data_IF_281397391864
#
_entry.id   IF_281397391864
#
_cell.length_a   1.000
_cell.length_b   1.000
_cell.length_c   1.000
_cell.angle_alpha   90.00
_cell.angle_beta   90.00
_cell.angle_gamma   90.00
#
_symmetry.space_group_name_H-M   'P 1'
#
loop_
_entity.id
_entity.type
_entity.pdbx_description
1 polymer ?
#
# COMPACT_ATOMS: atom_id res chain seq x y z
N UNK A 1 17.29 2.11 9.03
CA UNK A 1 15.98 2.97 8.90
C UNK A 1 14.90 2.10 9.63
N UNK A 2 14.40 2.41 10.57
CA UNK A 2 12.99 1.45 10.84
C UNK A 2 12.02 2.16 10.39
N UNK A 3 11.11 1.20 9.74
CA UNK A 3 10.04 1.59 9.09
C UNK A 3 8.56 0.92 9.23
N UNK A 4 7.53 1.56 9.97
CA UNK A 4 6.39 0.63 10.20
C UNK A 4 5.63 0.28 8.75
N UNK A 5 5.25 -1.39 8.65
CA UNK A 5 4.19 -0.90 7.57
C UNK A 5 3.03 -1.43 8.82
N UNK A 6 1.63 -1.26 7.35
CA UNK A 6 0.57 -1.26 8.19
C UNK A 6 -0.32 -1.64 6.53
N UNK A 7 -1.37 -2.66 6.92
CA UNK A 7 -2.12 -2.99 6.08
C UNK A 7 -3.53 -3.92 6.46
N UNK A 8 -4.64 -4.59 5.63
CA UNK A 8 -5.62 -4.65 5.92
C UNK A 8 -4.87 -5.95 6.56
N UNK A 9 -3.98 -7.31 6.69
CA UNK A 9 -3.49 -7.79 7.20
C UNK A 9 -2.04 -8.00 7.59
N UNK A 10 -1.76 -8.87 8.43
CA UNK A 10 -0.46 -9.43 8.89
C UNK A 10 0.48 -10.25 7.76
N UNK A 11 -0.43 -10.90 6.97
CA UNK A 11 0.08 -11.10 5.84
C UNK A 11 0.63 -10.16 4.54
N UNK A 12 -0.78 -9.32 4.66
CA UNK A 12 0.04 -8.36 3.62
C UNK A 12 0.83 -7.53 4.24
N UNK A 13 0.71 -7.32 5.12
CA UNK A 13 2.16 -6.16 5.96
C UNK A 13 3.48 -7.19 6.00
N UNK A 14 3.34 -8.66 5.91
CA UNK A 14 4.85 -9.25 5.60
C UNK A 14 5.48 -9.43 4.00
N UNK A 15 4.30 -9.01 2.98
CA UNK A 15 4.62 -8.69 1.84
C UNK A 15 5.07 -7.62 1.39
N UNK A 16 4.37 -6.32 1.72
CA UNK A 16 4.69 -4.95 1.99
C UNK A 16 5.99 -4.38 2.55
N UNK A 17 6.25 -5.15 3.62
CA UNK A 17 8.06 -5.20 4.15
C UNK A 17 9.05 -5.34 2.81
N UNK A 18 8.56 -6.68 2.67
CA UNK A 18 9.47 -7.06 1.27
C UNK A 18 9.73 -5.99 0.20
N UNK A 19 8.67 -5.73 -0.53
CA UNK A 19 8.21 -4.57 -1.23
C UNK A 19 9.04 -3.43 -0.63
N UNK A 20 9.02 -2.94 0.30
CA UNK A 20 9.69 -1.51 1.21
C UNK A 20 11.38 -1.88 1.05
N UNK A 21 11.63 -3.02 1.30
CA UNK A 21 13.09 -3.64 1.46
C UNK A 21 13.88 -3.59 0.21
N UNK A 22 13.02 -3.65 -1.21
CA UNK A 22 13.35 -4.23 -2.26
C UNK A 22 13.53 -2.77 -3.40
N UNK A 23 12.96 -1.80 -2.75
CA UNK A 23 12.28 -0.01 -2.86
C UNK A 23 13.77 0.52 -2.36
N UNK A 24 13.62 0.81 -1.08
CA UNK A 24 14.67 1.14 -0.49
C UNK A 24 16.31 0.69 -0.47
N UNK A 25 17.17 1.97 -0.15
CA UNK A 25 18.28 1.27 -0.73
C UNK A 25 18.97 1.38 0.87
N UNK A 26 18.79 2.00 1.99
CA UNK A 26 19.16 1.11 3.07
C UNK A 26 19.09 0.41 3.68
N UNK A 27 19.83 -0.42 4.95
CA UNK A 27 19.34 -1.68 5.47
C UNK A 27 17.58 -0.95 6.29
N UNK A 28 16.89 -1.65 5.97
CA UNK A 28 15.38 -1.11 6.32
C UNK A 28 14.98 -2.78 7.58
N UNK A 29 14.90 -1.94 8.53
CA UNK A 29 14.07 -2.58 9.82
C UNK A 29 12.64 -2.48 9.83
N UNK A 30 11.88 -3.47 9.11
CA UNK A 30 10.42 -3.26 9.41
C UNK A 30 10.08 -3.72 10.80
N UNK A 31 9.39 -2.27 11.47
CA UNK A 31 8.71 -2.63 13.00
C UNK A 31 6.95 -2.98 12.88
N UNK A 32 6.95 -4.21 13.69
CA UNK A 32 5.30 -4.39 14.12
C UNK A 32 4.74 -3.26 15.09
N UNK A 33 3.82 -2.82 14.86
CA UNK A 33 3.42 -1.91 15.74
C UNK A 33 2.21 -2.31 16.95
N UNK A 34 2.42 -3.95 16.65
CA UNK A 34 1.78 -4.54 18.02
C UNK A 34 -0.02 -4.30 18.06
N UNK A 35 -0.31 -3.32 17.77
CA UNK A 35 -2.19 -3.30 16.99
C UNK A 35 -2.06 -3.83 15.49
N UNK A 36 -2.88 -4.76 15.70
CA UNK A 36 -3.14 -5.13 14.54
C UNK A 36 -4.81 -4.60 13.73
N UNK A 37 -4.67 -3.70 12.86
CA UNK A 37 -5.87 -3.19 12.26
C UNK A 37 -6.98 -5.07 12.04
N UNK A 38 -8.19 -4.50 12.14
CA UNK A 38 -9.33 -5.76 11.63
C UNK A 38 -10.07 -5.00 10.75
N UNK A 39 -9.22 -5.25 9.27
CA UNK A 39 -9.92 -4.87 7.88
C UNK A 39 -10.03 -3.18 7.72
N UNK A 40 -10.33 -3.26 6.29
CA UNK A 40 -10.19 -2.19 6.08
C UNK A 40 -10.87 -0.94 5.79
N UNK A 41 -11.80 -0.63 6.83
CA UNK A 41 -12.96 0.18 7.36
C UNK A 41 -12.34 0.72 8.86
N UNK A 42 -12.05 -0.03 9.77
CA UNK A 42 -10.73 0.11 10.55
C UNK A 42 -9.80 1.05 10.39
N UNK A 43 -9.27 0.45 9.16
CA UNK A 43 -8.14 1.12 8.90
C UNK A 43 -8.23 2.49 7.95
N UNK A 44 -9.00 2.38 7.12
CA UNK A 44 -9.28 3.93 6.52
C UNK A 44 -9.94 4.94 7.67
N UNK A 45 -10.69 4.59 9.00
CA UNK A 45 -11.52 5.13 9.58
C UNK A 45 -10.58 5.91 10.71
N UNK A 46 -10.05 5.22 11.19
CA UNK A 46 -9.11 5.34 12.70
C UNK A 46 -7.54 5.01 12.53
N UNK A 47 -7.16 3.96 12.21
CA UNK A 47 -6.00 3.10 12.42
C UNK A 47 -4.73 4.04 12.18
N UNK A 48 -4.89 4.40 10.64
CA UNK A 48 -3.76 4.74 9.79
C UNK A 48 -3.35 6.19 10.43
N UNK A 49 -4.62 6.85 10.67
CA UNK A 49 -4.17 8.31 11.53
C UNK A 49 -3.05 8.11 12.90
N UNK A 50 -3.87 7.53 13.80
CA UNK A 50 -4.14 6.94 14.99
C UNK A 50 -2.37 6.53 14.89
N UNK A 51 -2.09 5.69 13.58
CA UNK A 51 -0.21 5.12 13.98
C UNK A 51 0.33 5.77 12.89
N UNK A 52 0.06 7.04 12.34
CA UNK A 52 1.16 8.28 11.72
C UNK A 52 1.43 8.87 13.06
N UNK A 53 0.37 9.23 13.91
CA UNK A 53 0.50 9.61 15.29
C UNK A 53 1.44 9.57 16.30
N UNK A 54 1.18 8.01 16.09
CA UNK A 54 2.17 7.04 17.43
C UNK A 54 3.59 7.24 16.63
N UNK A 55 3.53 7.13 15.16
CA UNK A 55 5.39 6.62 15.09
C UNK A 55 5.97 8.08 15.05
N UNK A 56 5.16 9.95 14.59
CA UNK A 56 5.85 10.68 14.97
C UNK A 56 5.95 11.31 16.32
N UNK A 57 5.46 10.40 17.06
CA UNK A 57 6.00 10.77 18.50
C UNK A 57 6.99 9.05 18.95
N UNK A 58 7.50 8.41 18.20
CA UNK A 58 8.54 7.59 18.01
C UNK A 58 9.65 7.76 17.43
N UNK A 59 10.69 8.54 18.76
CA UNK A 59 11.61 8.87 17.36
C UNK A 59 13.21 8.03 16.81
N UNK A 60 12.61 6.80 17.17
CA UNK A 60 13.18 5.38 15.94
C UNK A 60 12.92 5.12 15.21
N UNK A 61 11.58 5.23 14.81
CA UNK A 61 10.54 4.94 13.54
C UNK A 61 10.89 6.56 12.35
N UNK A 62 11.24 6.05 11.62
CA UNK A 62 11.89 6.79 10.27
C UNK A 62 10.24 7.29 9.36
N UNK A 63 9.66 6.34 9.30
CA UNK A 63 8.41 5.99 8.28
C UNK A 63 7.65 5.33 8.23
N UNK A 64 6.52 5.25 7.83
CA UNK A 64 5.32 4.46 7.73
C UNK A 64 4.63 4.31 6.55
N UNK A 65 4.15 3.08 6.00
CA UNK A 65 4.18 2.84 4.86
C UNK A 65 2.52 2.13 5.32
N UNK A 66 1.82 2.81 4.30
CA UNK A 66 0.33 2.43 4.37
C UNK A 66 -0.06 1.52 2.95
N UNK A 67 -0.48 -0.05 3.06
CA UNK A 67 -1.11 -0.33 1.55
C UNK A 67 -2.35 -0.98 1.45
N UNK A 68 -3.32 -0.69 0.56
CA UNK A 68 -5.06 -1.49 0.90
C UNK A 68 -5.01 -1.64 -0.63
N UNK A 69 -6.31 -2.70 -0.21
CA UNK A 69 -6.50 -3.37 -1.01
C UNK A 69 -7.13 -2.30 -2.09
N UNK A 70 -7.32 -2.78 -3.71
CA UNK A 70 -8.65 -1.71 -4.12
C UNK A 70 -9.76 -2.28 -4.37
N UNK A 71 -9.80 -3.75 -4.07
CA UNK A 71 -10.76 -4.69 -4.21
C UNK A 71 -11.94 -4.40 -5.66
N UNK A 72 -13.22 -4.16 -5.38
CA UNK A 72 -14.23 -3.68 -6.51
C UNK A 72 -14.27 -2.52 -6.77
N UNK A 73 -13.17 -1.59 -6.07
CA UNK A 73 -13.31 -0.18 -5.94
C UNK A 73 -12.32 -0.12 -7.53
N UNK A 74 -12.80 1.40 -8.23
CA UNK A 74 -11.87 1.68 -9.34
C UNK A 74 -10.21 2.35 -8.86
N UNK A 75 -9.32 2.03 -9.57
CA UNK A 75 -8.20 2.02 -9.37
C UNK A 75 -7.69 3.42 -9.59
N UNK A 76 -6.33 4.02 -8.91
CA UNK A 76 -6.30 5.37 -9.59
C UNK A 76 -6.09 5.27 -10.90
N UNK A 77 -5.41 6.58 -11.70
CA UNK A 77 -5.34 6.66 -12.84
C UNK A 77 -4.22 7.62 -13.24
N UNK A 78 -2.80 7.62 -12.99
CA UNK A 78 -2.57 8.80 -13.04
C UNK A 78 -2.60 10.12 -14.21
N UNK A 79 -3.49 9.92 -15.01
CA UNK A 79 -3.99 10.67 -16.40
C UNK A 79 -4.78 11.67 -15.18
N UNK A 80 -5.60 11.37 -14.22
CA UNK A 80 -6.46 12.60 -13.49
C UNK A 80 -5.38 12.39 -12.17
N UNK A 81 -4.02 12.57 -12.07
CA UNK A 81 -3.15 12.92 -10.75
C UNK A 81 -3.87 14.27 -9.94
N UNK A 82 -4.29 13.89 -8.97
CA UNK A 82 -4.50 15.00 -7.62
C UNK A 82 -3.40 14.68 -6.85
N UNK A 83 -2.24 14.48 -7.81
CA UNK A 83 -0.84 14.19 -6.95
C UNK A 83 0.05 14.55 -7.47
N UNK A 84 0.77 16.05 -6.27
CA UNK A 84 1.73 16.81 -6.67
C UNK A 84 2.19 16.08 -5.55
N UNK A 85 3.48 15.97 -4.77
CA UNK A 85 4.70 16.12 -3.63
C UNK A 85 4.25 17.59 -3.18
N UNK A 86 3.98 18.36 -3.50
CA UNK A 86 3.39 20.03 -3.37
C UNK A 86 1.94 20.36 -2.80
N UNK A 87 1.24 19.36 -2.82
CA UNK A 87 -0.09 19.94 -2.69
C UNK A 87 -0.34 19.99 -1.34
N UNK A 88 0.04 21.38 -1.33
CA UNK A 88 -0.62 22.59 -0.01
C UNK A 88 -1.83 23.00 0.35
N UNK A 89 -2.75 22.56 -0.24
CA UNK A 89 -4.33 22.68 0.08
C UNK A 89 -5.04 21.73 -0.10
N UNK A 90 -6.34 21.69 0.80
CA UNK A 90 -7.90 21.06 0.61
C UNK A 90 -8.22 20.81 -0.85
N UNK A 91 -8.18 21.96 -1.33
CA UNK A 91 -8.70 22.42 -2.64
C UNK A 91 -8.44 21.36 -3.70
N UNK A 92 -7.07 21.33 -3.80
CA UNK A 92 -6.43 20.15 -4.56
C UNK A 92 -6.76 19.35 -4.66
N UNK A 93 -7.45 18.41 -2.99
CA UNK A 93 -7.71 17.08 -2.58
C UNK A 93 -9.15 17.29 -2.99
N UNK A 94 -9.79 18.01 -3.86
CA UNK A 94 -11.34 18.16 -4.02
C UNK A 94 -11.40 17.26 -5.22
N UNK A 95 -10.53 17.56 -6.17
CA UNK A 95 -10.27 16.69 -7.19
C UNK A 95 -10.17 15.33 -7.21
N UNK A 96 -9.61 14.76 -6.18
CA UNK A 96 -9.37 13.18 -5.90
C UNK A 96 -10.96 12.55 -5.68
N UNK A 97 -10.89 11.47 -6.27
CA UNK A 97 -11.88 10.08 -6.50
C UNK A 97 -12.43 9.89 -5.30
N UNK A 98 -13.58 9.97 -4.29
CA UNK A 98 -14.06 9.59 -2.96
C UNK A 98 -14.10 7.98 -3.27
N UNK A 99 -14.18 7.29 -4.61
CA UNK A 99 -14.26 5.77 -4.57
C UNK A 99 -12.90 5.68 -4.31
N UNK A 100 -11.77 6.08 -4.61
CA UNK A 100 -10.33 5.27 -4.66
C UNK A 100 -9.74 5.59 -3.11
N UNK A 101 -9.40 4.16 -2.62
CA UNK A 101 -8.76 4.13 -1.36
C UNK A 101 -7.72 4.54 -1.23
N UNK A 102 -7.03 4.74 -2.31
CA UNK A 102 -5.49 5.78 -1.85
C UNK A 102 -5.86 7.42 -1.99
N UNK A 103 -6.55 7.50 -2.68
CA UNK A 103 -7.25 9.03 -2.52
C UNK A 103 -7.76 10.20 -1.44
N UNK A 104 -8.88 8.26 -0.59
CA UNK A 104 -9.19 8.27 0.46
C UNK A 104 -7.96 8.48 1.82
N UNK A 105 -7.23 7.63 1.96
CA UNK A 105 -5.99 7.63 2.62
C UNK A 105 -5.30 8.94 2.87
N UNK A 106 -4.92 9.36 2.03
CA UNK A 106 -4.14 10.96 0.81
C UNK A 106 -4.55 11.92 1.94
N UNK A 107 -6.08 12.14 1.29
CA UNK A 107 -7.00 13.13 2.03
C UNK A 107 -6.98 12.99 3.12
N UNK A 108 -6.92 11.44 4.49
CA UNK A 108 -7.16 12.05 5.66
C UNK A 108 -5.81 12.35 6.30
N UNK A 109 -4.56 12.00 5.41
CA UNK A 109 -3.18 12.06 6.04
C UNK A 109 -3.28 13.72 6.30
N UNK A 110 -3.64 14.21 4.88
CA UNK A 110 -3.07 15.67 4.52
C UNK A 110 -4.42 17.15 5.57
N UNK A 111 -5.29 16.00 5.65
CA UNK A 111 -6.49 17.10 6.81
C UNK A 111 -5.92 16.69 8.14
N UNK A 112 -5.45 15.39 8.79
CA UNK A 112 -4.45 15.32 10.17
C UNK A 112 -3.68 16.03 10.02
N UNK A 113 -2.68 15.96 9.36
CA UNK A 113 -1.36 17.06 8.98
C UNK A 113 -1.50 19.16 9.25
N UNK A 114 -2.75 18.98 8.49
CA UNK A 114 -3.32 20.79 8.89
C UNK A 114 -4.30 20.92 9.57
N UNK A 115 -4.72 19.86 10.40
CA UNK A 115 -4.83 20.45 11.85
C UNK A 115 -3.57 20.20 12.60
N UNK A 116 -2.68 19.47 12.85
CA UNK A 116 -1.51 19.80 13.76
C UNK A 116 -0.49 20.87 13.44
N UNK A 117 -0.08 21.13 12.25
CA UNK A 117 0.52 22.52 12.11
C UNK A 117 0.36 23.31 13.19
N UNK A 118 -0.41 23.39 14.02
CA UNK A 118 -0.55 24.62 15.84
C UNK A 118 0.81 24.29 16.19
N UNK A 119 1.48 23.18 16.18
CA UNK A 119 2.30 22.47 17.01
C UNK A 119 3.45 22.77 16.48
N UNK A 120 4.25 22.48 15.34
CA UNK A 120 4.84 21.76 14.30
C UNK A 120 6.47 22.12 14.72
N UNK A 121 6.87 22.94 15.92
CA UNK A 121 8.56 23.00 16.15
C UNK A 121 9.09 22.26 16.85
N UNK A 122 8.62 21.11 16.98
CA UNK A 122 9.16 20.16 17.67
C UNK A 122 9.69 18.87 17.47
N UNK A 123 8.97 17.94 15.92
CA UNK A 123 8.90 16.83 15.84
C UNK A 123 9.72 16.30 14.79
N UNK A 124 10.02 15.35 14.71
CA UNK A 124 11.26 15.07 13.50
C UNK A 124 9.76 14.84 12.48
N UNK A 125 10.38 15.21 11.32
CA UNK A 125 9.29 14.69 10.07
C UNK A 125 9.06 13.26 9.66
N UNK A 126 7.75 12.69 10.37
CA UNK A 126 7.94 11.35 9.88
C UNK A 126 7.65 11.41 8.31
N UNK A 127 8.09 10.22 7.39
CA UNK A 127 7.95 10.27 6.52
C UNK A 127 7.23 9.22 5.98
N UNK A 128 5.68 9.16 5.10
CA UNK A 128 4.68 8.37 4.92
C UNK A 128 4.94 8.02 3.51
N UNK A 129 4.65 7.28 3.60
CA UNK A 129 4.34 6.29 1.72
C UNK A 129 2.80 5.45 1.69
N UNK A 130 2.40 5.43 0.68
CA UNK A 130 1.10 5.00 0.25
C UNK A 130 0.67 4.38 -0.84
N UNK A 131 0.55 2.89 -0.49
CA UNK A 131 0.43 2.40 -1.95
C UNK A 131 -1.27 1.76 -2.02
N UNK A 132 -1.66 1.23 -3.27
CA UNK A 132 -2.75 0.84 -3.78
C UNK A 132 -2.45 -0.64 -3.87
N UNK A 133 -2.94 -2.14 -3.64
CA UNK A 133 -2.76 -3.23 -4.30
C UNK A 133 -4.28 -3.38 -5.08
N UNK A 134 -4.04 -3.56 -6.61
CA UNK A 134 -4.68 -3.60 -7.63
C UNK A 134 -4.94 -5.23 -8.01
N UNK A 135 -6.14 -5.46 -7.96
CA UNK A 135 -7.11 -5.30 -7.05
C UNK A 135 -6.99 -5.63 -5.58
N UNK A 136 -5.92 -6.79 -5.19
CA UNK A 136 -5.48 -6.58 -3.99
C UNK A 136 -4.31 -7.27 -4.27
N UNK A 137 -3.33 -7.74 -2.86
CA UNK A 137 -2.23 -8.18 -2.83
C UNK A 137 -1.82 -9.39 -3.47
N UNK A 138 -2.40 -10.05 -3.69
CA UNK A 138 -2.44 -11.38 -4.02
C UNK A 138 -1.89 -11.29 -5.48
N UNK A 139 -2.42 -10.04 -5.94
CA UNK A 139 -1.89 -9.58 -7.49
C UNK A 139 -0.40 -9.81 -7.63
N UNK A 140 -0.02 -8.95 -6.91
CA UNK A 140 1.15 -8.86 -6.66
C UNK A 140 1.94 -10.08 -6.47
N UNK A 141 1.56 -11.19 -5.78
CA UNK A 141 2.15 -12.49 -5.86
C UNK A 141 2.13 -13.23 -7.09
N UNK A 142 1.12 -13.31 -7.87
CA UNK A 142 0.82 -13.77 -9.20
C UNK A 142 1.60 -13.46 -10.55
N UNK A 143 2.33 -11.86 -10.28
CA UNK A 143 2.86 -10.92 -11.23
C UNK A 143 4.04 -11.77 -12.14
N UNK A 144 4.15 -11.78 -13.33
CA UNK A 144 4.88 -12.47 -14.17
C UNK A 144 4.94 -13.98 -14.35
N UNK A 145 3.79 -14.70 -13.42
CA UNK A 145 3.90 -16.18 -13.46
C UNK A 145 2.41 -16.96 -13.59
N UNK A 146 1.59 -16.11 -13.81
CA UNK A 146 0.32 -16.34 -14.72
C UNK A 146 -0.17 -15.20 -15.21
N UNK A 147 -0.62 -15.22 -16.82
CA UNK A 147 -1.12 -14.54 -17.81
C UNK A 147 -2.17 -13.80 -17.41
N UNK A 148 -1.87 -12.51 -17.98
CA UNK A 148 -3.00 -11.53 -17.83
C UNK A 148 -3.26 -11.62 -16.34
N UNK A 149 -1.76 -11.10 -15.33
CA UNK A 149 -1.95 -10.60 -14.02
C UNK A 149 -1.33 -9.41 -13.97
N UNK A 150 -2.49 -8.36 -14.23
CA UNK A 150 -1.45 -6.52 -14.22
C UNK A 150 -2.58 -6.05 -14.10
N UNK A 151 -2.09 -4.90 -13.84
CA UNK A 151 -3.70 -3.59 -13.70
C UNK A 151 -4.35 -3.12 -14.84
N UNK A 152 -3.45 -3.52 -15.77
CA UNK A 152 -4.70 -2.75 -17.31
C UNK A 152 -5.76 -3.92 -17.66
N UNK A 153 -5.38 -5.51 -17.28
CA UNK A 153 -6.00 -6.15 -17.34
C UNK A 153 -7.57 -5.88 -16.22
N UNK A 154 -7.36 -5.97 -15.40
CA UNK A 154 -7.98 -5.54 -13.98
C UNK A 154 -8.89 -3.97 -14.67
N UNK A 155 -8.55 -2.99 -15.52
CA UNK A 155 -9.21 -2.14 -15.30
C UNK A 155 -10.03 -2.21 -16.52
N UNK A 156 -9.73 -3.12 -17.59
CA UNK A 156 -10.39 -4.01 -18.95
C UNK A 156 -11.89 -4.77 -18.15
N UNK A 157 -11.68 -4.87 -17.06
CA UNK A 157 -13.01 -5.90 -16.28
C UNK A 157 -14.50 -5.28 -16.09
N UNK A 158 -15.43 -6.02 -16.39
CA UNK A 158 -16.56 -5.62 -15.85
C UNK A 158 -16.68 -5.52 -14.75
N UNK A 159 -17.77 -5.35 -13.66
CA UNK A 159 -18.20 -6.13 -12.14
C UNK A 159 -17.94 -7.21 -11.72
N UNK A 160 -18.51 -7.96 -12.67
CA UNK A 160 -19.02 -9.57 -12.35
C UNK A 160 -17.67 -10.29 -12.96
N UNK A 161 -16.90 -9.84 -14.17
CA UNK A 161 -15.75 -10.19 -14.19
C UNK A 161 -14.49 -10.00 -13.25
N UNK A 162 -14.60 -8.52 -12.50
CA UNK A 162 -13.56 -8.64 -11.29
C UNK A 162 -14.06 -9.27 -9.90
N UNK A 163 -15.15 -9.90 -9.61
CA UNK A 163 -15.33 -10.45 -8.74
C UNK A 163 -14.94 -12.05 -9.07
N UNK A 164 -15.38 -12.45 -10.46
CA UNK A 164 -14.37 -13.48 -10.22
C UNK A 164 -12.72 -13.64 -10.37
N UNK A 165 -12.16 -12.60 -10.84
CA UNK A 165 -11.10 -12.77 -10.87
C UNK A 165 -10.13 -12.39 -9.52
N UNK A 166 -11.15 -11.81 -8.67
CA UNK A 166 -9.99 -11.24 -7.44
C UNK A 166 -10.35 -12.70 -6.81
N UNK A 167 -11.47 -13.80 -6.91
CA UNK A 167 -11.75 -14.84 -6.16
C UNK A 167 -10.70 -16.23 -6.55
N UNK A 168 -10.73 -15.74 -7.89
CA UNK A 168 -9.75 -16.62 -8.88
C UNK A 168 -8.19 -16.52 -8.39
N UNK A 169 -7.52 -15.06 -8.08
CA UNK A 169 -6.12 -14.55 -7.78
C UNK A 169 -6.25 -15.36 -6.05
N UNK A 170 -7.17 -15.09 -5.19
CA UNK A 170 -6.84 -15.80 -4.36
C UNK A 170 -7.22 -17.13 -3.68
N UNK A 171 -7.64 -17.59 -5.11
CA UNK A 171 -7.42 -18.97 -4.74
C UNK A 171 -6.25 -19.80 -5.21
N UNK A 172 -5.91 -19.13 -6.36
CA UNK A 172 -4.65 -19.80 -6.89
C UNK A 172 -3.22 -19.50 -5.88
N UNK A 173 -3.02 -18.45 -4.82
CA UNK A 173 -2.64 -17.92 -4.40
C UNK A 173 -2.53 -18.68 -2.65
N UNK A 174 -4.03 -18.89 -2.27
CA UNK A 174 -3.92 -19.51 -0.89
C UNK A 174 -4.63 -20.75 -0.94
N UNK A 175 -5.02 -21.19 -2.35
CA UNK A 175 -5.92 -22.20 -2.25
C UNK A 175 -6.81 -22.95 -0.99
N UNK A 176 -7.02 -23.83 0.12
CA UNK A 176 -8.22 -24.28 0.80
C UNK A 176 -6.73 -23.98 2.18
N UNK A 177 -5.45 -23.55 1.69
CA UNK A 177 -4.47 -23.13 2.83
C UNK A 177 -5.45 -22.55 4.35
N UNK A 178 -5.65 -23.67 5.96
CA UNK A 178 -6.14 -22.81 6.69
C UNK A 178 -4.52 -22.44 7.83
N UNK A 179 -4.67 -21.49 8.38
CA UNK A 179 -3.56 -21.40 9.26
C UNK A 179 -2.91 -19.86 8.59
N UNK A 180 -3.01 -18.72 9.63
CA UNK A 180 -2.23 -17.53 9.86
C UNK A 180 -0.99 -17.73 9.02
N UNK A 181 0.03 -18.13 9.89
CA UNK A 181 1.58 -18.33 9.68
C UNK A 181 1.81 -19.08 8.39
N UNK A 182 0.79 -20.17 7.95
CA UNK A 182 1.41 -20.55 6.88
C UNK A 182 1.01 -19.95 5.12
N UNK A 183 -0.20 -18.85 5.59
CA UNK A 183 -0.11 -18.40 4.62
C UNK A 183 0.50 -16.74 4.36
N UNK A 184 1.06 -16.44 5.50
CA UNK A 184 2.37 -15.59 5.67
C UNK A 184 3.78 -16.06 4.76
N UNK A 185 4.02 -17.58 6.03
CA UNK A 185 5.69 -17.74 4.87
C UNK A 185 5.32 -17.81 3.40
N UNK A 186 4.11 -18.52 2.65
CA UNK A 186 3.77 -18.66 1.37
C UNK A 186 3.49 -17.43 0.67
N UNK A 187 3.55 -16.49 1.13
CA UNK A 187 3.24 -14.97 0.71
C UNK A 187 4.35 -14.26 0.41
N UNK A 188 5.19 -14.73 1.72
CA UNK A 188 6.95 -13.79 1.73
C UNK A 188 7.34 -14.46 0.69
N UNK A 189 7.31 -15.90 0.77
CA UNK A 189 8.31 -16.73 -0.61
C UNK A 189 8.05 -16.78 -1.92
N UNK A 190 6.83 -16.34 -2.31
CA UNK A 190 6.48 -15.76 -3.18
C UNK A 190 6.69 -13.95 -3.81
N UNK A 191 6.85 -13.11 -2.59
CA UNK A 191 7.17 -12.34 -3.22
C UNK A 191 8.55 -11.93 -3.28
N UNK A 192 9.18 -12.92 -2.92
CA UNK A 192 11.02 -12.43 -3.00
C UNK A 192 10.95 -13.15 -4.11
N UNK A 193 10.51 -14.27 -4.28
CA UNK A 193 10.44 -14.66 -5.93
C UNK A 193 10.07 -14.00 -6.94
N UNK A 194 8.86 -13.18 -7.10
CA UNK A 194 8.51 -12.34 -7.98
C UNK A 194 9.65 -10.74 -8.23
N UNK A 195 9.54 -10.69 -6.94
CA UNK A 195 10.66 -9.44 -7.19
C UNK A 195 12.13 -9.97 -7.57
N UNK A 196 12.60 -11.36 -7.28
CA UNK A 196 13.93 -12.21 -7.99
C UNK A 196 13.59 -11.98 -9.59
N UNK A 197 12.37 -12.20 -9.48
CA UNK A 197 12.52 -12.78 -11.36
C UNK A 197 11.96 -11.33 -11.79
N UNK A 198 11.03 -10.83 -11.97
CA UNK A 198 11.00 -9.34 -12.51
C UNK A 198 11.94 -8.31 -12.08
N UNK A 199 12.13 -8.19 -10.86
CA UNK A 199 13.02 -6.89 -10.23
C UNK A 199 11.60 -6.44 -9.87
N UNK A 200 12.12 -5.40 -9.24
CA UNK A 200 10.71 -3.97 -8.56
C UNK A 200 10.63 -3.41 -9.75
N UNK A 201 11.15 -3.12 -10.20
CA UNK A 201 10.27 -2.78 -11.66
C UNK A 201 10.22 -2.93 -12.77
N UNK A 202 10.14 -4.56 -13.12
CA UNK A 202 9.52 -5.15 -13.73
C UNK A 202 7.60 -5.35 -12.76
N UNK A 203 8.17 -5.80 -11.62
CA UNK A 203 6.72 -5.24 -10.93
C UNK A 203 5.61 -4.05 -10.59
N UNK A 204 6.57 -2.88 -10.69
CA UNK A 204 5.88 -1.44 -11.01
C UNK A 204 5.54 -1.27 -12.23
N UNK A 205 5.73 -2.05 -13.28
CA UNK A 205 5.17 -1.45 -14.62
C UNK A 205 3.70 -2.69 -14.94
N UNK A 206 3.73 -3.53 -14.40
CA UNK A 206 3.12 -4.39 -14.11
C UNK A 206 1.58 -3.89 -13.28
N UNK A 207 2.20 -3.10 -11.91
CA UNK A 207 0.56 -1.98 -11.31
C UNK A 207 1.30 -0.74 -11.16
N UNK A 208 1.25 0.26 -12.36
CA UNK A 208 1.63 1.38 -12.63
C UNK A 208 1.08 2.51 -11.44
N UNK A 209 -0.57 2.18 -11.22
CA UNK A 209 -1.19 3.22 -10.30
C UNK A 209 -1.15 2.60 -9.10
N UNK A 210 -1.21 1.35 -8.77
CA UNK A 210 -1.46 0.44 -7.32
C UNK A 210 -0.26 0.45 -7.07
N UNK A 211 1.48 -0.40 -7.17
CA UNK A 211 2.50 -0.20 -6.82
C UNK A 211 3.45 1.04 -6.97
N UNK A 212 3.72 1.62 -8.36
CA UNK A 212 4.02 2.36 -8.90
C UNK A 212 3.26 3.92 -7.88
N UNK A 213 2.41 4.38 -7.24
CA UNK A 213 1.98 4.90 -6.05
C UNK A 213 3.12 5.14 -4.90
N UNK A 214 3.41 3.84 -4.48
CA UNK A 214 3.73 3.22 -3.55
C UNK A 214 5.78 3.83 -3.52
N UNK A 215 5.72 3.23 -4.77
CA UNK A 215 7.23 3.65 -5.10
C UNK A 215 7.73 4.76 -5.38
N UNK A 216 7.05 5.58 -5.82
CA UNK A 216 7.13 6.98 -5.82
C UNK A 216 7.07 7.83 -4.57
N UNK A 217 6.36 7.65 -3.83
CA UNK A 217 6.44 8.07 -1.97
C UNK A 217 7.45 7.63 -1.65
N UNK A 218 8.30 6.40 -2.21
CA UNK A 218 9.38 5.84 -1.15
C UNK A 218 10.53 6.14 -2.01
N UNK A 219 10.44 6.57 -2.98
CA UNK A 219 11.49 6.82 -3.65
C UNK A 219 12.00 8.44 -3.44
N UNK A 220 11.01 9.11 -3.02
CA UNK A 220 11.22 10.33 -2.46
C UNK A 220 11.73 10.75 -1.09
N UNK A 221 11.88 9.94 -0.60
CA UNK A 221 12.17 9.89 0.62
C UNK A 221 14.05 9.75 1.16
N UNK A 222 14.71 9.66 -0.48
CA UNK A 222 15.86 10.31 -0.55
C UNK A 222 16.78 11.08 -1.92
#
# INVERSE_FOLDING_TARGET
MKVAVLSESGVDEAIVAEIVRAILPDPIECVDLALRTRGIQYLLASAFVSRAKFCAFKPDIHGLVCVVDADLKQSHSESQSCWSPCLASIEDFRACHSECRLCNLRRQWVETRLAERRTEDRLPVLRIAMGLAVPSIETWLLAGTSDGVDETTWNGLNDREKQSYRDRVKRIVFGDLKGFDRRREIAQERIVHVIGTLGIDGLGRLFPDGLGALRNDLEAWH
#
